data_IF_872430221116
#
_entry.id   IF_872430221116
#
_cell.length_a   1.000
_cell.length_b   1.000
_cell.length_c   1.000
_cell.angle_alpha   90.00
_cell.angle_beta   90.00
_cell.angle_gamma   90.00
#
_symmetry.space_group_name_H-M   'P 1'
#
loop_
_entity.id
_entity.type
_entity.pdbx_description
1 polymer ?
#
# COMPACT_ATOMS: atom_id res chain seq x y z
N UNK A 1 61.88 61.02 28.31
CA UNK A 1 62.90 60.72 29.32
C UNK A 1 63.19 59.36 29.84
N UNK A 2 64.03 58.90 30.05
CA UNK A 2 65.08 57.31 30.02
C UNK A 2 64.03 56.05 29.38
N UNK A 3 64.88 55.22 28.25
CA UNK A 3 65.53 54.56 28.86
C UNK A 3 65.54 53.02 29.38
N UNK A 4 65.71 52.03 28.60
CA UNK A 4 66.47 50.89 28.95
C UNK A 4 65.72 49.89 29.62
N UNK A 5 65.68 48.61 29.08
CA UNK A 5 66.51 46.86 28.55
C UNK A 5 65.87 46.10 30.01
N UNK A 6 65.60 45.35 30.16
CA UNK A 6 66.37 43.70 30.65
C UNK A 6 64.94 42.61 29.45
N UNK A 7 65.44 41.16 29.41
CA UNK A 7 66.93 40.59 29.18
C UNK A 7 66.82 38.88 30.05
N UNK A 8 66.57 38.78 28.63
CA UNK A 8 66.66 36.86 28.71
C UNK A 8 66.07 36.02 29.41
N UNK A 9 65.54 35.00 29.53
CA UNK A 9 65.99 33.11 29.71
C UNK A 9 64.91 32.77 28.89
N UNK A 10 64.49 32.01 28.29
CA UNK A 10 64.92 30.55 27.78
C UNK A 10 64.21 29.20 29.08
N UNK A 11 63.22 28.32 28.66
CA UNK A 11 63.54 27.21 27.88
C UNK A 11 61.83 26.03 27.91
N UNK A 12 62.40 25.77 26.81
CA UNK A 12 61.40 24.39 26.34
C UNK A 12 59.67 24.55 26.66
N UNK A 13 58.71 24.47 25.71
CA UNK A 13 57.92 22.87 25.86
C UNK A 13 57.29 23.36 24.02
N UNK A 14 57.83 22.19 23.08
CA UNK A 14 57.33 21.53 22.38
C UNK A 14 55.85 21.08 22.16
N UNK A 15 55.33 22.42 21.45
CA UNK A 15 53.64 22.53 21.12
C UNK A 15 53.66 21.20 19.99
N UNK A 16 53.54 19.96 20.08
CA UNK A 16 53.22 18.90 19.21
C UNK A 16 51.44 19.28 18.61
N UNK A 17 51.65 19.54 17.75
CA UNK A 17 50.09 20.26 16.48
C UNK A 17 49.56 18.81 16.07
N UNK A 18 48.81 18.19 17.10
CA UNK A 18 47.97 17.27 16.41
C UNK A 18 46.86 18.08 15.93
N UNK A 19 46.89 17.84 14.45
CA UNK A 19 45.77 17.97 14.24
C UNK A 19 44.48 17.29 13.44
N UNK A 20 43.48 17.17 14.32
CA UNK A 20 42.37 16.29 14.38
C UNK A 20 42.22 16.44 13.19
N UNK A 21 41.92 15.74 11.54
CA UNK A 21 41.61 15.55 10.85
C UNK A 21 40.33 14.89 11.17
N UNK A 22 39.00 15.90 11.43
CA UNK A 22 37.75 14.97 11.33
C UNK A 22 37.37 14.86 10.00
N UNK A 23 37.41 14.00 9.79
CA UNK A 23 36.80 12.72 8.63
C UNK A 23 35.56 12.80 8.63
N UNK A 24 34.29 13.75 8.97
CA UNK A 24 32.83 13.24 8.52
C UNK A 24 32.72 12.16 7.58
N UNK A 25 33.03 11.05 7.90
CA UNK A 25 32.19 10.05 7.65
C UNK A 25 30.58 10.48 6.89
N UNK A 26 29.95 10.89 6.27
CA UNK A 26 28.62 10.92 6.48
C UNK A 26 28.08 9.46 6.25
N UNK A 27 27.75 8.73 6.67
CA UNK A 27 26.86 7.60 6.65
C UNK A 27 25.58 8.38 6.07
N UNK A 28 25.37 7.67 4.70
CA UNK A 28 24.36 8.10 4.37
C UNK A 28 23.31 7.27 4.89
N UNK A 29 22.35 7.72 6.10
CA UNK A 29 21.07 7.18 6.70
C UNK A 29 20.37 7.17 5.84
N UNK A 30 19.89 6.07 5.49
CA UNK A 30 18.26 5.91 5.24
C UNK A 30 17.49 5.86 5.80
N UNK A 31 16.72 6.70 5.33
CA UNK A 31 15.45 7.39 5.77
C UNK A 31 14.45 6.32 6.45
N UNK A 32 14.50 6.31 7.61
CA UNK A 32 13.50 5.53 8.65
C UNK A 32 12.14 5.30 7.85
N UNK A 33 10.93 4.84 7.79
CA UNK A 33 9.67 4.60 7.73
C UNK A 33 9.05 5.76 9.13
N UNK A 34 8.55 6.13 8.85
CA UNK A 34 7.99 7.15 10.29
C UNK A 34 6.11 7.51 10.13
N UNK A 35 5.79 6.91 11.54
CA UNK A 35 4.42 6.71 11.63
C UNK A 35 3.73 8.51 11.03
N UNK A 36 2.73 8.62 10.99
CA UNK A 36 1.71 10.16 10.98
C UNK A 36 1.53 10.77 12.33
N UNK A 37 2.03 11.79 11.98
CA UNK A 37 1.77 12.40 12.70
C UNK A 37 0.42 13.23 13.22
N UNK A 38 0.04 13.54 12.29
CA UNK A 38 -1.02 14.08 12.54
C UNK A 38 -1.96 13.44 11.64
N UNK A 39 -3.64 12.73 12.26
CA UNK A 39 -4.49 12.38 11.31
C UNK A 39 -5.07 13.34 10.52
N UNK A 40 -5.82 13.02 9.58
CA UNK A 40 -6.74 13.73 8.83
C UNK A 40 -8.31 14.05 9.24
N UNK A 41 -8.70 12.71 9.18
CA UNK A 41 -9.81 12.34 9.92
C UNK A 41 -9.71 12.46 11.68
N UNK A 42 -10.72 12.99 11.91
CA UNK A 42 -11.45 13.53 13.66
C UNK A 42 -11.75 12.57 14.36
N UNK A 43 -12.27 11.57 13.95
CA UNK A 43 -13.69 10.33 14.10
C UNK A 43 -12.37 9.39 15.22
N UNK A 44 -12.60 8.80 16.47
CA UNK A 44 -11.82 8.02 17.20
C UNK A 44 -10.87 7.93 17.42
N UNK A 45 -9.97 9.39 17.19
CA UNK A 45 -8.76 9.44 17.16
C UNK A 45 -7.77 9.19 18.61
N UNK A 46 -8.44 8.60 19.59
CA UNK A 46 -8.12 8.22 20.69
C UNK A 46 -8.48 6.64 21.44
N UNK A 47 -9.03 6.25 20.54
CA UNK A 47 -9.19 4.78 20.26
C UNK A 47 -7.87 4.05 20.75
N UNK A 48 -7.58 3.17 21.63
CA UNK A 48 -6.02 2.25 21.98
C UNK A 48 -5.46 1.61 20.72
N UNK A 49 -6.08 1.28 19.68
CA UNK A 49 -5.66 0.77 18.40
C UNK A 49 -5.02 1.93 17.61
N UNK A 50 -5.62 3.17 17.76
CA UNK A 50 -5.00 4.36 16.73
C UNK A 50 -3.56 4.00 16.45
N UNK A 51 -3.11 4.33 15.08
CA UNK A 51 -1.65 4.55 15.05
C UNK A 51 -0.70 2.85 15.52
N UNK A 52 -1.22 1.75 15.72
CA UNK A 52 -0.47 0.54 16.15
C UNK A 52 -0.37 -0.17 15.27
N UNK A 53 0.48 -1.28 15.11
CA UNK A 53 0.59 -1.78 13.80
C UNK A 53 0.93 -3.35 14.69
N UNK A 54 0.04 -3.85 13.97
CA UNK A 54 -0.60 -5.23 14.43
C UNK A 54 0.37 -6.28 13.03
N UNK A 55 1.52 -7.85 13.85
CA UNK A 55 1.48 -9.01 13.25
C UNK A 55 0.60 -9.75 13.42
N UNK A 56 -0.26 -9.56 12.23
CA UNK A 56 -1.51 -11.19 12.39
C UNK A 56 -0.74 -12.32 13.19
N UNK A 57 -0.11 -12.77 12.53
CA UNK A 57 0.82 -14.52 12.71
C UNK A 57 1.68 -14.55 13.69
N UNK A 58 1.95 -12.98 14.68
CA UNK A 58 2.54 -13.80 15.62
C UNK A 58 1.83 -13.08 17.04
N UNK A 59 0.72 -12.36 16.28
CA UNK A 59 -0.14 -11.90 17.49
C UNK A 59 0.38 -10.54 18.73
N UNK A 60 0.94 -9.63 17.54
CA UNK A 60 1.73 -8.65 18.98
C UNK A 60 1.46 -7.46 17.44
N UNK A 61 1.87 -6.55 18.59
CA UNK A 61 1.90 -5.04 18.06
C UNK A 61 3.36 -4.92 18.08
N UNK A 62 3.75 -4.45 16.78
CA UNK A 62 5.39 -4.27 16.62
C UNK A 62 5.51 -2.71 16.00
N UNK A 63 6.58 -2.39 16.05
CA UNK A 63 6.71 -0.68 15.21
C UNK A 63 6.89 -0.97 13.80
N UNK A 64 6.93 0.59 13.56
CA UNK A 64 6.82 0.60 12.48
C UNK A 64 8.03 0.14 11.45
N UNK A 65 9.19 0.42 12.19
CA UNK A 65 10.27 -0.58 11.75
C UNK A 65 10.90 -1.58 11.38
N UNK A 66 10.37 -2.81 12.67
CA UNK A 66 9.65 -4.29 12.28
C UNK A 66 8.68 -4.44 11.10
N UNK A 67 7.83 -3.54 10.62
CA UNK A 67 6.72 -3.69 9.63
C UNK A 67 7.85 -3.02 8.79
N UNK A 68 9.01 -2.02 8.19
CA UNK A 68 9.54 -1.68 7.67
C UNK A 68 10.63 -3.02 6.49
N UNK A 69 11.30 -3.63 8.09
CA UNK A 69 12.09 -4.56 7.99
C UNK A 69 11.36 -5.67 6.87
N UNK A 70 9.93 -6.38 6.86
CA UNK A 70 9.30 -7.03 6.73
C UNK A 70 9.34 -6.90 5.18
N UNK A 71 8.75 -5.66 5.01
CA UNK A 71 8.47 -5.33 3.35
C UNK A 71 10.15 -5.08 2.61
N UNK A 72 11.42 -5.22 3.49
CA UNK A 72 12.57 -4.70 3.06
C UNK A 72 12.79 -6.64 2.23
N UNK A 73 11.95 -7.36 2.73
CA UNK A 73 12.38 -9.00 2.75
C UNK A 73 11.00 -9.21 1.56
N UNK A 74 9.83 -9.15 1.29
CA UNK A 74 8.90 -8.93 0.45
C UNK A 74 9.26 -8.77 -1.18
N UNK A 75 8.80 -9.48 -2.28
CA UNK A 75 8.69 -9.35 -3.48
C UNK A 75 7.56 -8.65 -4.01
N UNK A 76 6.23 -8.69 -3.13
CA UNK A 76 4.99 -8.02 -3.37
C UNK A 76 4.44 -7.47 -2.15
N UNK A 77 4.56 -5.82 -2.36
CA UNK A 77 3.54 -5.21 -0.98
C UNK A 77 2.08 -5.34 -2.01
N UNK A 78 1.27 -5.65 -1.40
CA UNK A 78 -0.36 -5.34 -1.19
C UNK A 78 -0.59 -3.94 0.02
N UNK A 79 -0.65 -3.08 -0.90
CA UNK A 79 -1.10 -1.93 0.20
C UNK A 79 -2.86 -1.99 -0.05
N UNK A 80 -3.27 -2.48 1.30
CA UNK A 80 -5.24 -2.61 1.60
C UNK A 80 -5.35 -1.24 1.69
N UNK A 81 -6.41 -0.58 1.50
CA UNK A 81 -7.48 0.50 1.88
C UNK A 81 -9.25 0.34 1.94
N UNK A 82 -9.45 1.05 2.87
CA UNK A 82 -10.65 2.02 2.63
C UNK A 82 -10.81 3.08 1.60
N UNK A 83 -11.15 3.17 0.58
CA UNK A 83 -11.00 4.30 -0.71
C UNK A 83 -11.53 5.75 -0.23
N UNK A 84 -12.40 5.87 0.82
CA UNK A 84 -12.70 6.70 1.09
C UNK A 84 -11.70 7.55 2.37
N UNK A 85 -11.12 6.66 2.68
CA UNK A 85 -10.13 7.08 4.20
C UNK A 85 -9.02 7.90 3.76
N UNK A 86 -8.35 9.11 4.44
CA UNK A 86 -7.45 9.76 3.78
C UNK A 86 -6.68 9.26 4.41
N UNK A 87 -6.23 8.99 5.66
CA UNK A 87 -5.75 8.39 6.39
C UNK A 87 -4.63 6.84 5.83
N UNK A 88 -5.34 6.65 5.08
CA UNK A 88 -5.33 5.53 4.37
C UNK A 88 -4.10 5.55 3.71
N UNK A 89 -4.70 6.77 2.43
CA UNK A 89 -4.10 7.61 1.45
C UNK A 89 -2.49 7.95 1.71
N UNK A 90 -2.51 8.83 3.28
CA UNK A 90 -1.56 10.05 3.67
C UNK A 90 -0.17 7.93 4.20
N UNK A 91 -0.43 7.16 5.14
CA UNK A 91 0.06 6.13 5.30
C UNK A 91 0.67 5.65 4.11
N UNK A 92 0.07 5.10 3.01
CA UNK A 92 0.71 4.72 1.76
C UNK A 92 1.73 5.30 0.84
N UNK A 93 1.32 6.70 0.88
CA UNK A 93 2.26 7.84 0.27
C UNK A 93 3.82 7.04 1.40
N UNK A 94 3.34 7.61 2.39
CA UNK A 94 5.20 7.51 3.43
C UNK A 94 5.82 6.00 2.95
N UNK A 95 4.81 4.85 3.21
CA UNK A 95 5.04 3.32 2.27
C UNK A 95 6.42 3.65 1.09
N UNK A 96 5.27 4.11 0.33
CA UNK A 96 5.60 4.53 -1.31
C UNK A 96 7.16 5.26 -1.38
N UNK A 97 6.76 6.58 -0.64
CA UNK A 97 8.17 7.37 -0.29
C UNK A 97 9.62 6.23 -0.03
N UNK A 98 9.46 5.58 1.50
CA UNK A 98 10.23 5.32 1.78
C UNK A 98 10.97 4.36 0.60
N UNK A 99 10.21 3.51 0.33
CA UNK A 99 10.25 2.21 -0.80
C UNK A 99 11.40 2.93 -2.05
N UNK A 100 10.94 4.23 -2.32
CA UNK A 100 10.99 4.98 -3.46
C UNK A 100 12.39 5.69 -2.98
N UNK A 101 12.73 6.32 -2.41
CA UNK A 101 13.85 6.34 -1.74
C UNK A 101 14.91 5.75 -1.80
N UNK A 102 14.53 4.55 -1.00
CA UNK A 102 15.96 3.43 -1.36
C UNK A 102 16.24 2.81 -2.43
N UNK A 103 15.33 3.14 -3.80
CA UNK A 103 15.19 2.63 -5.02
C UNK A 103 14.88 1.40 -4.75
N UNK A 104 14.19 0.61 -3.93
CA UNK A 104 13.26 -0.55 -4.07
C UNK A 104 12.08 -1.09 -4.96
N UNK A 105 11.42 0.06 -5.47
CA UNK A 105 10.54 -0.07 -6.14
C UNK A 105 10.42 -0.31 -7.59
N UNK A 106 9.85 -1.65 -8.19
CA UNK A 106 9.82 -2.07 -9.75
C UNK A 106 8.64 -1.40 -10.45
N UNK A 107 7.68 -1.37 -9.46
CA UNK A 107 7.11 -0.72 -10.67
C UNK A 107 5.60 -0.59 -9.99
N UNK A 108 4.28 0.24 -9.74
CA UNK A 108 3.24 0.40 -8.85
C UNK A 108 1.97 0.27 -9.83
N UNK A 109 1.37 -0.62 -9.04
CA UNK A 109 -0.32 -1.30 -9.81
C UNK A 109 -1.20 -0.55 -8.94
N UNK A 110 -2.13 0.25 -9.29
CA UNK A 110 -3.18 0.96 -8.95
C UNK A 110 -4.50 0.43 -9.68
N UNK A 111 -5.67 -0.45 -8.50
CA UNK A 111 -7.22 -0.41 -9.02
C UNK A 111 -7.78 0.82 -9.39
N UNK A 112 -7.40 1.94 -9.36
CA UNK A 112 -8.32 3.22 -9.82
C UNK A 112 -8.11 3.18 -11.10
N UNK A 113 -7.40 2.94 -11.80
CA UNK A 113 -7.06 2.77 -13.23
C UNK A 113 -7.14 1.30 -14.28
N UNK A 114 -7.89 1.19 -14.93
CA UNK A 114 -8.36 0.17 -16.09
C UNK A 114 -6.94 -0.27 -16.63
N UNK A 115 -6.75 -1.18 -17.58
CA UNK A 115 -6.10 -1.88 -18.20
C UNK A 115 -6.19 -0.98 -19.63
N UNK A 116 -6.81 -0.70 -19.81
CA UNK A 116 -6.83 0.71 -21.08
C UNK A 116 -5.54 1.90 -21.05
N UNK A 117 -5.88 2.43 -19.82
CA UNK A 117 -5.51 3.47 -19.50
C UNK A 117 -3.79 3.01 -19.81
N UNK A 118 -2.86 2.37 -19.97
CA UNK A 118 -2.12 1.94 -19.64
C UNK A 118 -1.07 2.66 -20.87
N UNK A 119 -2.19 2.40 -22.34
CA UNK A 119 -0.72 3.62 -22.78
C UNK A 119 -0.78 5.34 -22.54
N UNK A 120 -1.86 5.74 -21.75
CA UNK A 120 -1.37 6.87 -21.28
C UNK A 120 -0.70 6.87 -20.01
N UNK A 121 -0.25 5.98 -19.27
CA UNK A 121 1.13 5.31 -18.37
C UNK A 121 1.92 5.57 -18.72
N UNK A 122 2.24 5.08 -20.06
CA UNK A 122 3.34 4.32 -20.78
C UNK A 122 3.86 5.79 -21.75
N UNK A 123 3.60 6.65 -21.66
CA UNK A 123 3.35 8.21 -22.26
C UNK A 123 4.09 8.84 -21.47
N UNK A 124 3.77 8.73 -19.97
CA UNK A 124 4.28 9.76 -19.03
C UNK A 124 5.94 10.19 -19.26
N UNK A 125 6.95 9.23 -18.96
CA UNK A 125 8.11 9.23 -19.12
C UNK A 125 8.99 10.10 -20.21
N UNK A 126 8.00 10.53 -21.42
CA UNK A 126 7.78 10.75 -22.47
C UNK A 126 7.69 12.31 -22.47
N UNK A 127 6.68 13.29 -21.16
CA UNK A 127 6.03 13.95 -20.78
C UNK A 127 6.69 14.74 -19.92
N UNK A 128 6.61 16.28 -19.31
CA UNK A 128 7.23 17.18 -18.38
C UNK A 128 5.83 16.97 -17.30
N UNK A 129 5.06 15.92 -16.91
CA UNK A 129 3.87 16.12 -16.23
C UNK A 129 4.99 15.83 -14.97
N UNK A 130 5.07 16.71 -13.70
CA UNK A 130 5.87 16.71 -13.22
C UNK A 130 4.28 17.58 -11.75
N UNK A 131 3.32 18.27 -12.19
CA UNK A 131 2.06 18.51 -10.99
C UNK A 131 1.19 17.80 -11.02
N UNK A 132 0.19 18.06 -10.34
CA UNK A 132 -1.05 17.15 -9.93
C UNK A 132 -1.94 17.35 -11.22
N UNK A 133 -1.99 18.63 -11.19
CA UNK A 133 -3.51 19.21 -12.90
C UNK A 133 -2.97 18.40 -13.60
N UNK A 134 -2.08 18.29 -14.32
CA UNK A 134 -1.18 18.72 -15.59
C UNK A 134 -1.19 16.43 -15.72
N UNK A 135 -0.66 15.88 -14.80
CA UNK A 135 -1.41 14.49 -14.24
C UNK A 135 -2.23 14.27 -14.70
N UNK A 136 -3.51 14.82 -13.80
CA UNK A 136 -4.96 14.39 -13.63
C UNK A 136 -5.48 15.03 -15.11
N UNK A 137 -5.06 15.79 -15.72
CA UNK A 137 -5.95 15.59 -17.05
C UNK A 137 -5.12 14.49 -17.77
N UNK A 138 -3.65 14.37 -18.41
CA UNK A 138 -3.23 13.94 -19.24
C UNK A 138 -3.74 12.57 -19.15
N UNK A 139 -4.23 11.83 -17.72
CA UNK A 139 -4.56 10.83 -17.04
C UNK A 139 -6.20 10.33 -17.50
N UNK A 140 -6.37 11.96 -17.49
CA UNK A 140 -7.92 12.12 -18.03
C UNK A 140 -8.92 11.18 -16.79
N UNK A 141 -8.25 11.06 -15.39
CA UNK A 141 -8.65 10.39 -13.99
C UNK A 141 -9.92 11.09 -13.92
N UNK A 142 -10.81 9.16 -13.63
CA UNK A 142 -11.89 9.40 -12.90
C UNK A 142 -12.48 9.72 -11.73
N UNK A 143 -12.86 11.31 -11.88
CA UNK A 143 -12.83 11.84 -10.40
C UNK A 143 -13.88 11.58 -9.42
N UNK A 144 -14.84 10.71 -10.38
CA UNK A 144 -16.73 10.68 -9.83
C UNK A 144 -16.45 9.01 -9.28
N UNK A 145 -15.32 8.21 -9.73
CA UNK A 145 -15.27 6.97 -9.31
C UNK A 145 -14.30 7.21 -8.39
N UNK A 146 -12.69 8.19 -8.23
CA UNK A 146 -11.89 8.18 -7.30
C UNK A 146 -11.57 9.46 -6.78
N UNK A 147 -11.74 9.83 -5.51
CA UNK A 147 -11.32 11.14 -5.83
C UNK A 147 -10.10 11.33 -5.78
N UNK A 148 -9.46 12.56 -6.67
CA UNK A 148 -7.70 12.84 -7.08
C UNK A 148 -7.13 13.14 -5.82
N UNK A 149 -7.49 13.84 -4.89
CA UNK A 149 -6.52 14.76 -4.08
C UNK A 149 -6.01 12.79 -3.10
N UNK A 150 -6.85 12.11 -3.18
CA UNK A 150 -6.49 10.90 -2.21
C UNK A 150 -5.09 9.74 -3.50
N UNK A 151 -5.62 10.12 -4.33
CA UNK A 151 -4.54 9.25 -5.10
C UNK A 151 -3.66 9.85 -6.01
N UNK A 152 -3.60 11.36 -6.29
CA UNK A 152 -3.02 12.51 -7.19
C UNK A 152 -1.51 12.33 -6.38
N UNK A 153 -1.31 12.57 -5.00
CA UNK A 153 0.03 12.59 -4.41
C UNK A 153 1.01 11.00 -4.69
N UNK A 154 0.05 10.17 -4.42
CA UNK A 154 0.69 8.92 -5.15
C UNK A 154 1.05 8.57 -6.37
N UNK A 155 0.22 8.59 -7.12
CA UNK A 155 0.86 8.56 -9.02
C UNK A 155 1.48 9.99 -9.12
N UNK A 156 1.59 11.06 -8.62
CA UNK A 156 3.23 11.81 -8.45
C UNK A 156 4.06 11.45 -8.19
N UNK A 157 4.04 10.57 -6.79
CA UNK A 157 5.37 10.35 -5.99
C UNK A 157 5.90 8.96 -6.68
N UNK A 158 5.09 8.23 -7.65
CA UNK A 158 5.66 7.03 -8.36
C UNK A 158 6.56 7.80 -9.87
N UNK A 159 5.39 8.54 -10.17
CA UNK A 159 5.92 9.12 -11.81
C UNK A 159 7.48 10.10 -11.42
N UNK A 160 7.57 10.73 -10.31
CA UNK A 160 8.81 11.55 -10.01
C UNK A 160 9.75 10.38 -9.84
N UNK A 161 9.32 9.50 -9.45
CA UNK A 161 10.68 8.48 -8.93
C UNK A 161 10.70 7.92 -10.18
N UNK A 162 10.51 8.38 -11.39
CA UNK A 162 10.80 7.35 -12.92
C UNK A 162 10.67 6.03 -12.45
N UNK A 163 9.31 5.17 -11.78
CA UNK A 163 8.76 4.04 -11.79
C UNK A 163 7.45 3.91 -12.75
N UNK A 164 7.80 2.72 -13.15
CA UNK A 164 6.76 2.25 -13.93
C UNK A 164 5.29 2.21 -12.84
N UNK A 165 3.99 2.88 -13.83
CA UNK A 165 2.41 3.12 -13.47
C UNK A 165 1.81 1.73 -13.58
N UNK A 166 1.13 0.96 -13.08
CA UNK A 166 0.38 0.25 -14.12
C UNK A 166 -1.13 0.24 -13.72
N UNK A 167 -2.42 0.39 -14.92
CA UNK A 167 -3.63 0.00 -14.27
C UNK A 167 -4.07 -1.27 -14.22
N UNK A 168 -4.47 -1.50 -13.22
CA UNK A 168 -4.30 -2.62 -12.48
C UNK A 168 -6.18 -3.41 -12.88
N UNK A 169 -7.09 -2.73 -12.73
CA UNK A 169 -8.33 -2.83 -12.87
C UNK A 169 -8.87 -3.69 -14.35
N UNK A 170 -10.07 -4.24 -14.67
CA UNK A 170 -10.59 -4.70 -15.65
C UNK A 170 -11.44 -3.53 -16.11
N UNK A 171 -11.66 -3.52 -17.34
CA UNK A 171 -12.07 -2.11 -18.14
C UNK A 171 -13.50 -2.45 -17.96
N UNK A 172 -14.50 -1.39 -18.01
CA UNK A 172 -16.09 -1.38 -18.16
C UNK A 172 -16.59 -2.66 -19.02
N UNK A 173 -16.01 -2.97 -20.38
CA UNK A 173 -16.37 -3.64 -21.25
C UNK A 173 -16.23 -5.51 -20.60
N UNK A 174 -14.81 -5.33 -20.12
CA UNK A 174 -14.44 -6.65 -19.89
C UNK A 174 -15.37 -6.94 -18.49
N UNK A 175 -15.46 -5.51 -17.59
CA UNK A 175 -16.50 -6.37 -16.66
C UNK A 175 -17.82 -6.59 -17.50
N UNK A 176 -18.62 -6.01 -17.97
CA UNK A 176 -19.92 -6.03 -18.70
C UNK A 176 -19.87 -7.67 -19.35
N UNK A 177 -18.43 -8.05 -19.96
CA UNK A 177 -18.50 -8.63 -20.87
C UNK A 177 -18.52 -10.34 -19.61
N UNK A 178 -18.08 -10.33 -18.70
CA UNK A 178 -17.61 -11.34 -17.28
C UNK A 178 -19.09 -11.38 -16.60
N UNK A 179 -19.64 -10.35 -16.21
CA UNK A 179 -20.84 -10.21 -15.92
C UNK A 179 -21.97 -11.28 -16.12
N UNK A 180 -22.35 -10.96 -17.75
CA UNK A 180 -23.12 -11.45 -18.70
C UNK A 180 -22.66 -13.14 -18.62
N UNK A 181 -21.90 -13.63 -18.40
CA UNK A 181 -21.14 -15.08 -18.74
C UNK A 181 -21.62 -15.77 -18.19
N UNK A 182 -22.37 -17.26 -18.32
CA UNK A 182 -22.57 -17.95 -17.63
C UNK A 182 -21.67 -19.20 -16.86
N UNK A 183 -20.66 -18.93 -17.28
CA UNK A 183 -19.75 -19.95 -16.88
C UNK A 183 -18.04 -18.97 -16.17
N UNK A 184 -17.42 -19.69 -15.24
CA UNK A 184 -16.43 -18.87 -14.71
C UNK A 184 -15.18 -19.33 -15.95
N UNK A 185 -14.26 -18.35 -16.20
CA UNK A 185 -13.06 -18.67 -17.47
C UNK A 185 -12.36 -19.46 -16.34
N UNK A 186 -11.33 -20.55 -16.96
CA UNK A 186 -10.49 -21.18 -16.23
C UNK A 186 -9.57 -20.13 -16.40
N UNK A 187 -9.36 -19.33 -16.39
CA UNK A 187 -7.74 -18.64 -15.80
C UNK A 187 -8.18 -17.67 -14.75
N UNK A 188 -9.60 -18.00 -14.55
CA UNK A 188 -9.44 -17.39 -12.72
C UNK A 188 -10.46 -18.23 -11.99
N UNK A 189 -10.76 -19.43 -12.38
CA UNK A 189 -11.15 -20.60 -11.62
C UNK A 189 -10.10 -21.24 -10.96
N UNK A 190 -9.09 -20.17 -10.17
CA UNK A 190 -8.06 -21.28 -9.16
C UNK A 190 -8.93 -21.26 -7.39
N UNK A 191 -9.49 -20.54 -7.39
CA UNK A 191 -10.22 -20.62 -6.09
C UNK A 191 -10.87 -21.65 -5.65
N UNK A 192 -10.82 -22.83 -4.72
CA UNK A 192 -11.96 -23.83 -4.02
C UNK A 192 -13.10 -23.32 -3.40
N UNK A 193 -14.10 -24.68 -3.82
CA UNK A 193 -15.22 -24.28 -3.49
C UNK A 193 -15.84 -23.61 -2.15
N UNK A 194 -14.92 -24.03 -0.95
CA UNK A 194 -14.77 -23.22 0.34
C UNK A 194 -14.66 -21.95 0.50
N UNK A 195 -13.92 -21.45 -0.71
CA UNK A 195 -13.02 -20.04 -0.84
C UNK A 195 -14.22 -19.24 -1.77
N UNK A 196 -14.63 -19.97 -2.36
CA UNK A 196 -16.24 -19.39 -3.39
C UNK A 196 -16.82 -18.91 -2.40
N UNK A 197 -17.20 -20.13 -1.42
CA UNK A 197 -18.46 -20.17 -0.42
C UNK A 197 -17.77 -18.74 0.35
N UNK A 198 -16.97 -18.36 1.04
CA UNK A 198 -16.35 -17.07 1.70
C UNK A 198 -16.35 -15.96 1.18
N UNK A 199 -16.09 -16.07 -0.57
CA UNK A 199 -15.73 -14.81 -1.19
C UNK A 199 -17.45 -14.05 -1.42
N UNK A 200 -18.60 -15.32 -1.70
CA UNK A 200 -19.68 -14.61 -1.77
C UNK A 200 -20.39 -14.43 -0.56
N UNK A 201 -20.37 -14.53 0.51
CA UNK A 201 -20.34 -14.07 2.00
C UNK A 201 -19.66 -12.79 2.19
N UNK A 202 -18.35 -12.72 1.67
CA UNK A 202 -17.93 -11.15 1.66
C UNK A 202 -18.53 -9.77 0.53
N UNK A 203 -18.91 -10.55 -0.27
CA UNK A 203 -19.78 -10.10 -1.25
C UNK A 203 -21.27 -9.56 -0.59
N UNK A 204 -21.62 -10.49 -0.33
CA UNK A 204 -23.50 -10.28 0.59
C UNK A 204 -23.20 -9.08 1.66
N UNK A 205 -22.33 -8.96 2.39
CA UNK A 205 -21.75 -8.26 3.43
C UNK A 205 -21.17 -7.00 2.82
N UNK A 206 -20.48 -6.71 1.68
CA UNK A 206 -20.27 -5.65 1.10
C UNK A 206 -21.63 -4.49 0.40
N UNK A 207 -22.75 -5.64 -0.20
CA UNK A 207 -23.62 -5.02 -0.62
C UNK A 207 -24.82 -5.31 0.73
N UNK A 208 -24.28 -5.21 2.05
CA UNK A 208 -25.70 -5.07 3.31
C UNK A 208 -26.53 -6.16 3.34
N UNK A 209 -26.29 -7.16 2.83
CA UNK A 209 -27.44 -7.97 2.57
C UNK A 209 -28.52 -7.84 1.71
N UNK A 210 -28.32 -7.09 0.88
CA UNK A 210 -29.85 -6.29 -0.54
C UNK A 210 -29.33 -6.87 -1.85
N UNK A 211 -27.80 -7.69 -2.40
CA UNK A 211 -27.68 -8.03 -3.35
C UNK A 211 -28.54 -8.64 -3.94
N UNK A 212 -29.51 -8.97 -5.28
CA UNK A 212 -30.32 -10.10 -5.09
C UNK A 212 -29.66 -11.37 -5.29
N UNK A 213 -29.90 -12.61 -5.17
CA UNK A 213 -29.41 -13.80 -5.25
C UNK A 213 -29.03 -14.34 -6.41
N UNK A 214 -29.53 -14.06 -7.23
CA UNK A 214 -29.35 -14.11 -8.71
C UNK A 214 -28.23 -13.27 -9.54
N UNK A 215 -27.92 -12.18 -8.93
CA UNK A 215 -26.60 -11.96 -8.99
C UNK A 215 -25.32 -12.08 -8.70
N UNK A 216 -25.65 -12.97 -7.09
CA UNK A 216 -24.18 -13.13 -6.91
C UNK A 216 -22.97 -14.02 -7.80
N UNK A 217 -23.46 -14.88 -8.69
CA UNK A 217 -23.02 -15.54 -9.85
C UNK A 217 -22.20 -14.48 -10.58
N UNK A 218 -22.64 -13.39 -10.74
CA UNK A 218 -21.89 -12.46 -11.64
C UNK A 218 -21.35 -11.69 -10.76
N UNK A 219 -21.86 -11.53 -9.82
CA UNK A 219 -20.68 -10.25 -9.09
C UNK A 219 -19.49 -10.85 -8.46
N UNK A 220 -19.22 -12.47 -8.49
CA UNK A 220 -18.21 -13.49 -8.14
C UNK A 220 -17.08 -13.42 -8.94
N UNK A 221 -18.04 -13.58 -10.27
CA UNK A 221 -16.67 -13.58 -11.29
C UNK A 221 -16.04 -12.32 -11.29
N UNK A 222 -16.95 -11.36 -11.68
CA UNK A 222 -15.76 -9.80 -11.72
C UNK A 222 -15.17 -9.68 -10.48
N UNK A 223 -15.48 -9.81 -9.04
CA UNK A 223 -14.35 -9.65 -8.17
C UNK A 223 -12.97 -10.81 -8.57
N UNK A 224 -13.55 -12.16 -8.89
CA UNK A 224 -12.38 -12.68 -9.37
C UNK A 224 -11.59 -12.50 -10.52
N UNK A 225 -11.92 -11.68 -11.68
CA UNK A 225 -11.74 -11.28 -13.05
C UNK A 225 -10.88 -9.57 -12.70
N UNK A 226 -11.41 -9.51 -11.58
CA UNK A 226 -10.73 -7.54 -11.25
C UNK A 226 -9.25 -8.62 -10.47
N UNK A 227 -9.34 -9.59 -9.35
CA UNK A 227 -8.07 -9.87 -8.98
C UNK A 227 -7.32 -10.43 -9.57
N UNK A 228 -7.69 -11.33 -10.52
CA UNK A 228 -6.54 -11.82 -11.45
C UNK A 228 -6.00 -10.67 -12.21
N UNK A 229 -6.83 -9.72 -12.65
CA UNK A 229 -6.15 -9.13 -13.69
C UNK A 229 -5.09 -7.77 -13.08
N UNK A 230 -5.51 -7.90 -11.65
CA UNK A 230 -5.11 -6.77 -10.80
C UNK A 230 -3.47 -7.40 -10.59
N UNK A 231 -3.68 -9.19 -10.42
CA UNK A 231 -2.01 -9.58 -10.18
C UNK A 231 -1.67 -9.68 -11.54
N UNK A 232 -2.14 -9.82 -12.51
CA UNK A 232 -1.76 -10.06 -14.03
C UNK A 232 -0.92 -8.05 -14.29
N UNK A 233 -1.30 -7.54 -13.55
CA UNK A 233 -0.98 -6.14 -14.03
C UNK A 233 0.72 -5.48 -12.74
N UNK A 234 0.76 -6.43 -12.35
CA UNK A 234 1.53 -6.27 -11.07
C UNK A 234 2.87 -6.57 -11.96
N UNK A 235 4.61 -6.05 -11.81
CA UNK A 235 5.23 -6.43 -12.98
C UNK A 235 6.05 -7.68 -11.96
N UNK A 236 6.30 -8.34 -12.50
CA UNK A 236 7.58 -9.39 -11.92
C UNK A 236 8.81 -9.01 -11.73
N UNK A 237 9.05 -9.01 -9.96
CA UNK A 237 10.25 -7.89 -9.68
C UNK A 237 11.52 -8.54 -9.75
N UNK A 238 12.34 -7.69 -10.38
CA UNK A 238 14.10 -8.61 -9.87
C UNK A 238 14.15 -8.78 -8.51
N UNK A 239 15.84 -9.33 -8.22
CA UNK A 239 15.88 -9.48 -6.69
C UNK A 239 16.45 -8.51 -6.31
N UNK A 240 15.53 -8.04 -5.42
CA UNK A 240 16.20 -7.46 -4.22
C UNK A 240 15.12 -5.95 -4.99
N UNK A 241 14.44 -5.76 -5.49
CA UNK A 241 12.53 -5.21 -5.71
C UNK A 241 11.54 -5.61 -5.35
N UNK A 242 10.28 -4.79 -5.02
CA UNK A 242 9.11 -4.84 -4.86
C UNK A 242 8.16 -4.43 -6.11
N UNK A 243 7.72 -5.37 -6.76
CA UNK A 243 6.40 -4.93 -6.83
C UNK A 243 5.24 -4.51 -5.94
N UNK A 244 4.22 -3.48 -6.24
CA UNK A 244 3.54 -2.16 -5.20
C UNK A 244 2.29 -2.39 -5.65
N UNK A 245 0.64 -3.03 -5.28
CA UNK A 245 -0.11 -3.07 -5.10
C UNK A 245 -0.74 -2.10 -4.18
N UNK A 246 -1.90 -0.96 -4.94
CA UNK A 246 -2.55 -0.39 -4.03
C UNK A 246 -4.30 -0.50 -4.74
N UNK A 247 -5.02 -1.08 -3.63
CA UNK A 247 -5.92 -1.80 -4.03
C UNK A 247 -7.17 -1.39 -2.80
N UNK A 248 -8.32 -1.69 -2.49
CA UNK A 248 -9.59 -2.28 -1.32
C UNK A 248 -8.90 -3.46 -0.46
N UNK A 249 -9.45 -2.88 0.69
CA UNK A 249 -8.70 -4.20 1.77
C UNK A 249 -9.40 -5.80 1.04
N UNK A 250 -10.54 -6.22 0.77
CA UNK A 250 -11.17 -7.08 0.32
C UNK A 250 -10.27 -7.74 -0.77
N UNK A 251 -9.73 -7.25 -1.73
CA UNK A 251 -8.30 -7.34 -3.23
C UNK A 251 -6.85 -7.80 -2.81
N UNK A 252 -6.52 -6.78 -1.41
CA UNK A 252 -5.45 -7.70 -0.92
C UNK A 252 -5.37 -8.51 0.28
N UNK A 253 -6.29 -9.09 0.68
CA UNK A 253 -6.86 -10.28 1.46
C UNK A 253 -5.92 -11.89 0.49
N UNK A 254 -5.10 -12.29 1.73
CA UNK A 254 -4.17 -13.91 1.40
C UNK A 254 -5.27 -14.94 1.19
N UNK A 255 -6.39 -14.91 1.74
CA UNK A 255 -7.14 -16.26 2.14
C UNK A 255 -8.32 -16.00 0.49
N UNK A 256 -8.43 -15.06 -0.36
CA UNK A 256 -9.18 -14.47 -1.36
C UNK A 256 -9.01 -13.75 -2.50
N UNK A 257 -8.05 -12.91 -2.27
CA UNK A 257 -7.65 -12.23 -3.59
C UNK A 257 -6.50 -12.35 -4.51
N UNK A 258 -5.66 -11.31 -4.37
CA UNK A 258 -5.07 -10.81 -5.55
C UNK A 258 -3.44 -11.75 -4.78
N UNK A 259 -3.26 -11.82 -3.82
CA UNK A 259 -2.38 -13.11 -3.41
C UNK A 259 -2.12 -14.37 -3.91
N UNK A 260 -3.48 -15.22 -4.56
CA UNK A 260 -3.75 -16.28 -4.54
C UNK A 260 -3.55 -16.58 -5.97
N UNK A 261 -3.97 -15.31 -6.99
CA UNK A 261 -3.55 -15.07 -8.46
C UNK A 261 -2.10 -14.84 -8.59
N UNK A 262 -1.35 -14.08 -7.72
CA UNK A 262 0.05 -14.01 -7.42
C UNK A 262 0.69 -15.88 -7.59
N UNK A 263 0.17 -16.23 -7.18
CA UNK A 263 1.10 -17.53 -6.49
C UNK A 263 0.31 -18.45 -7.98
N UNK A 264 -0.64 -18.60 -8.13
CA UNK A 264 -1.38 -18.98 -9.55
C UNK A 264 -0.49 -19.08 -10.76
N UNK A 265 0.03 -17.70 -10.79
CA UNK A 265 0.88 -17.11 -11.84
C UNK A 265 2.32 -17.63 -11.67
N UNK A 266 2.98 -17.48 -10.72
CA UNK A 266 4.14 -17.37 -10.49
C UNK A 266 4.76 -18.93 -9.78
N UNK A 267 5.09 -20.07 -9.93
CA UNK A 267 5.07 -21.32 -9.78
C UNK A 267 6.57 -21.46 -8.59
N UNK A 268 7.11 -20.77 -8.59
CA UNK A 268 8.38 -20.38 -7.92
C UNK A 268 7.96 -19.57 -6.42
N UNK A 269 7.12 -18.73 -6.94
CA UNK A 269 6.57 -17.54 -5.76
C UNK A 269 5.80 -18.26 -4.72
N UNK A 270 6.52 -17.49 -3.23
CA UNK A 270 5.88 -18.36 -1.79
C UNK A 270 4.98 -17.53 -1.39
N UNK A 271 4.20 -18.05 -0.16
CA UNK A 271 3.27 -16.78 0.04
C UNK A 271 4.11 -15.78 1.56
N UNK A 272 5.46 -16.36 1.86
CA UNK A 272 6.74 -15.30 2.26
C UNK A 272 7.19 -14.14 1.24
N UNK A 273 7.35 -14.91 -0.11
CA UNK A 273 7.39 -13.38 -1.19
C UNK A 273 6.45 -12.51 -1.02
N UNK A 274 4.78 -12.44 -0.57
CA UNK A 274 4.02 -11.31 -0.31
C UNK A 274 3.98 -11.06 1.10
N UNK A 275 3.84 -9.95 1.09
CA UNK A 275 3.65 -9.05 2.46
C UNK A 275 2.24 -8.06 2.06
N UNK A 276 1.11 -8.27 2.62
CA UNK A 276 -0.03 -7.75 2.94
C UNK A 276 -0.50 -7.06 3.84
N UNK A 277 -0.27 -5.51 3.88
CA UNK A 277 -0.57 -4.35 4.93
C UNK A 277 -2.04 -4.02 4.45
N UNK A 278 -3.14 -4.14 5.64
CA UNK A 278 -4.28 -3.82 5.83
C UNK A 278 -4.06 -1.76 6.36
N UNK A 279 -4.64 -1.03 5.88
CA UNK A 279 -5.07 0.29 6.92
C UNK A 279 -6.34 0.01 6.95
N UNK A 280 -6.47 0.13 8.26
CA UNK A 280 -8.10 0.06 8.70
C UNK A 280 -8.56 0.52 9.86
N UNK A 281 -9.56 1.47 9.60
CA UNK A 281 -10.78 1.78 10.78
C UNK A 281 -10.49 1.23 11.97
N UNK A 282 -10.34 1.89 13.14
CA UNK A 282 -10.79 1.85 13.97
C UNK A 282 -12.28 0.88 14.74
N UNK A 283 -12.39 0.88 15.02
CA UNK A 283 -13.97 0.67 15.85
C UNK A 283 -14.18 0.92 16.95
N UNK A 284 -15.52 1.58 17.61
CA UNK A 284 -15.62 2.84 18.84
C UNK A 284 -15.60 1.01 20.05
N UNK A 285 -15.44 1.45 20.80
CA UNK A 285 -15.06 0.64 21.91
C UNK A 285 -14.28 -0.98 22.04
N UNK A 286 -13.95 -0.97 20.52
CA UNK A 286 -12.94 -2.38 20.28
C UNK A 286 -11.55 -1.77 20.00
N UNK A 287 -11.42 -2.90 21.35
CA UNK A 287 -9.70 -2.81 21.39
C UNK A 287 -8.58 -4.02 21.24
N UNK A 288 -9.22 -5.70 20.80
CA UNK A 288 -8.93 -6.40 20.42
C UNK A 288 -8.90 -6.07 19.21
N UNK A 289 -7.40 -6.65 18.55
CA UNK A 289 -7.01 -6.23 17.03
C UNK A 289 -7.52 -8.15 16.52
N UNK A 290 -7.90 -8.49 17.09
CA UNK A 290 -8.09 -9.97 16.78
C UNK A 290 -9.84 -9.94 15.72
N UNK A 291 -10.34 -9.01 16.18
CA UNK A 291 -11.69 -8.74 15.51
C UNK A 291 -11.65 -7.99 14.36
N UNK A 292 -10.46 -7.20 13.70
CA UNK A 292 -9.89 -6.68 12.57
C UNK A 292 -9.39 -8.18 11.44
N UNK A 293 -8.61 -8.88 11.90
CA UNK A 293 -8.39 -9.94 10.99
C UNK A 293 -8.64 -10.28 9.95
N UNK A 294 -9.96 -10.60 10.35
CA UNK A 294 -11.04 -11.18 9.18
C UNK A 294 -10.30 -12.56 8.82
N UNK A 295 -10.79 -13.69 9.38
CA UNK A 295 -10.01 -15.44 8.77
C UNK A 295 -11.22 -16.12 8.34
N UNK A 296 -10.52 -17.14 7.08
CA UNK A 296 -11.01 -17.79 6.60
C UNK A 296 -9.93 -19.34 6.41
N UNK A 297 -10.69 -20.24 7.08
CA UNK A 297 -9.44 -21.49 7.27
C UNK A 297 -8.90 -21.24 8.33
N UNK A 298 -7.14 -21.56 8.13
CA UNK A 298 -6.45 -20.93 8.66
C UNK A 298 -5.69 -19.89 8.16
N UNK A 299 -5.92 -19.77 7.21
CA UNK A 299 -5.29 -18.40 6.87
C UNK A 299 -5.80 -17.26 6.96
N UNK A 300 -5.17 -16.10 7.87
CA UNK A 300 -5.43 -14.62 8.11
C UNK A 300 -5.45 -14.12 6.66
N UNK A 301 -6.12 -13.05 6.67
CA UNK A 301 -6.41 -12.13 5.27
C UNK A 301 -5.29 -11.11 5.17
N UNK A 302 -4.51 -10.44 6.47
CA UNK A 302 -3.26 -9.56 6.13
C UNK A 302 -2.58 -9.93 6.95
N UNK A 303 -1.29 -10.22 6.43
CA UNK A 303 0.22 -9.89 7.02
C UNK A 303 0.02 -8.86 8.56
N UNK A 304 -0.12 -7.55 8.06
CA UNK A 304 -0.53 -6.54 9.27
C UNK A 304 -1.42 -5.45 8.64
N UNK A 305 -1.97 -5.18 10.07
CA UNK A 305 -2.98 -3.99 9.64
C UNK A 305 -2.44 -3.39 10.70
N UNK A 306 -2.26 -2.10 10.05
CA UNK A 306 -2.40 -1.11 10.84
C UNK A 306 -3.53 0.16 11.21
N UNK A 307 -3.53 0.47 12.19
CA UNK A 307 -5.24 1.19 12.12
C UNK A 307 -5.22 2.13 12.37
N UNK A 308 -5.95 2.89 11.86
CA UNK A 308 -6.55 4.14 11.69
C UNK A 308 -7.67 4.90 11.91
N UNK A 309 -7.86 6.16 12.18
CA UNK A 309 -9.34 6.54 13.08
C UNK A 309 -10.43 6.14 11.38
N UNK A 310 -11.41 6.02 11.94
CA UNK A 310 -12.47 5.95 11.51
C UNK A 310 -13.27 7.21 10.44
N UNK A 311 -13.52 7.59 9.37
CA UNK A 311 -13.78 8.32 8.91
C UNK A 311 -15.68 9.17 9.03
N UNK A 312 -16.15 8.16 9.80
CA UNK A 312 -17.90 8.24 10.20
C UNK A 312 -18.01 6.85 10.85
N UNK A 313 -19.11 7.76 11.74
CA UNK A 313 -19.93 6.72 12.39
C UNK A 313 -21.32 6.09 11.97
N UNK A 314 -21.69 6.65 11.03
CA UNK A 314 -22.67 6.40 10.57
C UNK A 314 -22.87 4.77 9.78
N UNK A 315 -24.14 4.25 9.85
CA UNK A 315 -24.43 2.67 9.98
C UNK A 315 -24.46 3.23 7.99
N UNK A 316 -23.92 2.94 7.18
CA UNK A 316 -23.82 3.34 5.55
C UNK A 316 -25.28 2.10 5.23
N UNK A 317 -24.79 0.71 5.56
CA UNK A 317 -26.27 -0.07 5.60
C UNK A 317 -27.33 0.28 5.80
N UNK A 318 -27.61 1.09 7.20
CA UNK A 318 -29.10 1.75 7.82
C UNK A 318 -29.36 2.40 6.51
N UNK A 319 -28.71 3.12 5.59
CA UNK A 319 -29.25 3.97 4.57
C UNK A 319 -29.41 3.92 3.32
N UNK A 320 -29.46 2.13 2.89
CA UNK A 320 -30.06 1.56 2.03
C UNK A 320 -30.91 0.83 2.15
N UNK A 321 -31.38 0.11 3.78
CA UNK A 321 -32.28 -0.16 3.47
C UNK A 321 -33.73 0.31 3.39
#
# INVERSE_FOLDING_TARGET
>A
MKFMHNGLRWVDLIRTALLFMFTLVGVPGFSQLQPLQDWESALYTDEPLVGKIWHSASEQFVDVQDLANAIDSARYLLLGEKHDNPDHHSLQLKVLNHLIEQARVAAVAFEMMDSDDQEALDQIPRQDLTNLENLKEHLKWDEDGWDWGFYGPLVLAVVLGDIPVAGANITDATMSEVYGEDAVPEAIAILDEETMQQLNLDIDESHCGLLPESQFPAMVRVQQARDYNMANSMASPEAGKLSVLVAGNYHVRRDLGVPNYLLAREKTLKNEDILTLSFMEVEPGEADPVVYLQQFKSQLAFDYVWFTPAISDADYCASLR
#
